data_IF_336818431602
#
_entry.id   IF_336818431602
#
_cell.length_a   1.000
_cell.length_b   1.000
_cell.length_c   1.000
_cell.angle_alpha   90.00
_cell.angle_beta   90.00
_cell.angle_gamma   90.00
#
_symmetry.space_group_name_H-M   'P 1'
#
loop_
_entity.id
_entity.type
_entity.pdbx_description
1 polymer ?
#
# COMPACT_ATOMS: atom_id res chain seq x y z
N UNK A 1 11.08 10.48 -13.47
CA UNK A 1 11.01 9.47 -13.08
C UNK A 1 10.13 8.97 -11.43
N UNK A 2 10.94 9.54 -10.54
CA UNK A 2 11.02 9.32 -8.67
C UNK A 2 8.83 9.81 -8.91
N UNK A 3 8.55 11.16 -9.50
CA UNK A 3 6.92 10.98 -9.24
C UNK A 3 6.35 10.36 -9.56
N UNK A 4 6.55 9.25 -10.56
CA UNK A 4 6.00 8.24 -10.97
C UNK A 4 5.54 6.91 -9.99
N UNK A 5 6.89 7.33 -9.54
CA UNK A 5 7.29 5.75 -8.26
C UNK A 5 6.64 6.32 -7.57
N UNK A 6 6.02 7.61 -7.05
CA UNK A 6 5.84 7.98 -5.89
C UNK A 6 4.54 7.93 -5.95
N UNK A 7 3.97 8.31 -7.53
CA UNK A 7 2.55 8.27 -7.48
C UNK A 7 1.77 6.63 -7.44
N UNK A 8 2.70 6.11 -8.30
CA UNK A 8 2.35 4.44 -8.14
C UNK A 8 2.11 3.57 -6.98
N UNK A 9 2.92 4.15 -5.90
CA UNK A 9 2.77 3.75 -4.27
C UNK A 9 2.01 4.40 -3.96
N UNK A 10 1.28 5.42 -3.83
CA UNK A 10 0.15 6.14 -3.28
C UNK A 10 -1.09 5.81 -3.54
N UNK A 11 -1.24 4.73 -4.95
CA UNK A 11 -2.58 4.57 -5.29
C UNK A 11 -2.82 2.66 -4.77
N UNK A 12 -1.70 2.05 -4.26
CA UNK A 12 -1.61 0.64 -4.40
C UNK A 12 -2.34 0.44 -2.55
N UNK A 13 -2.74 -0.31 -2.55
CA UNK A 13 -3.55 -1.13 -1.27
C UNK A 13 -3.77 -1.94 -1.11
N UNK A 14 -2.54 -2.88 -0.85
CA UNK A 14 -2.35 -4.62 -0.94
C UNK A 14 -2.77 -4.75 0.67
N UNK A 15 -3.71 -5.94 1.26
CA UNK A 15 -4.33 -5.74 1.94
C UNK A 15 -3.65 -7.69 2.24
N UNK A 16 -3.42 -8.09 3.92
CA UNK A 16 -3.29 -9.20 3.72
C UNK A 16 -1.62 -10.18 3.67
N UNK A 17 -0.90 -9.36 3.05
CA UNK A 17 0.43 -9.69 2.93
C UNK A 17 1.20 -8.54 3.32
N UNK A 18 2.25 -8.41 4.11
CA UNK A 18 3.53 -7.47 4.21
C UNK A 18 4.10 -7.69 2.88
N UNK A 19 4.50 -6.11 3.13
CA UNK A 19 5.08 -5.34 1.27
C UNK A 19 5.95 -4.84 1.75
N UNK A 20 7.10 -4.51 0.86
CA UNK A 20 8.26 -3.58 0.95
C UNK A 20 7.46 -2.36 0.42
N UNK A 21 6.50 -2.08 0.20
CA UNK A 21 5.78 -0.83 0.08
C UNK A 21 5.79 0.41 0.65
N UNK A 22 5.94 0.40 2.54
CA UNK A 22 6.27 1.42 2.89
C UNK A 22 7.58 1.91 3.45
N UNK A 23 8.82 1.08 2.72
CA UNK A 23 10.03 0.82 2.89
C UNK A 23 10.67 2.15 1.19
N UNK A 24 9.89 1.42 0.32
CA UNK A 24 10.31 2.51 -0.92
C UNK A 24 9.25 3.33 -0.67
N UNK A 25 8.11 3.70 0.05
CA UNK A 25 7.83 4.82 0.53
C UNK A 25 8.31 6.31 1.21
N UNK A 26 8.88 5.35 2.19
CA UNK A 26 10.24 6.11 3.20
C UNK A 26 11.23 6.12 2.61
N UNK A 27 11.87 5.89 1.77
CA UNK A 27 13.07 6.14 0.91
C UNK A 27 13.00 7.38 0.23
N UNK A 28 11.71 7.39 -0.94
CA UNK A 28 11.27 8.40 -1.78
C UNK A 28 10.93 9.91 -1.11
N UNK A 29 10.91 9.80 0.30
CA UNK A 29 10.75 10.98 0.82
C UNK A 29 12.59 12.00 1.19
N UNK A 30 13.36 10.97 1.09
CA UNK A 30 15.02 11.47 1.24
C UNK A 30 15.63 12.35 0.64
N UNK A 31 15.80 13.31 1.20
CA UNK A 31 16.47 13.91 0.13
C UNK A 31 17.83 13.70 -0.61
N UNK A 32 19.10 13.05 0.00
CA UNK A 32 19.94 12.88 -0.58
C UNK A 32 19.44 11.37 -1.43
N UNK A 33 18.15 10.84 -1.31
CA UNK A 33 17.83 9.84 -2.24
C UNK A 33 17.39 10.57 -3.31
N UNK A 34 16.66 11.50 -3.04
CA UNK A 34 15.53 12.05 -4.63
C UNK A 34 17.18 13.22 -5.21
N UNK A 35 18.05 13.56 -4.38
CA UNK A 35 19.35 14.17 -5.10
C UNK A 35 20.36 12.97 -5.79
N UNK A 36 20.37 11.76 -5.48
CA UNK A 36 21.22 10.92 -6.37
C UNK A 36 22.75 10.18 -5.37
N UNK A 37 22.65 11.28 -4.52
CA UNK A 37 23.78 10.99 -3.27
C UNK A 37 23.41 9.49 -2.31
N UNK A 38 23.95 8.44 -2.91
CA UNK A 38 23.44 6.90 -2.73
C UNK A 38 24.93 6.19 -3.00
N UNK A 39 25.05 5.12 -2.30
CA UNK A 39 26.01 4.08 -2.26
C UNK A 39 25.72 2.73 -1.89
N UNK A 40 26.08 1.99 -2.01
CA UNK A 40 25.96 0.51 -1.59
C UNK A 40 25.69 0.06 0.47
N UNK A 41 26.32 1.69 1.03
CA UNK A 41 25.95 1.19 2.05
C UNK A 41 24.57 2.41 2.96
N UNK A 42 24.14 2.87 1.97
CA UNK A 42 23.17 4.19 1.96
C UNK A 42 22.30 3.61 3.22
N UNK A 43 21.39 2.47 2.67
CA UNK A 43 20.53 1.82 3.39
C UNK A 43 20.72 2.11 5.40
N UNK A 44 22.37 0.80 5.22
CA UNK A 44 22.78 1.28 6.70
C UNK A 44 22.76 2.32 7.71
N UNK A 45 23.29 3.36 6.72
CA UNK A 45 23.57 4.44 7.43
C UNK A 45 22.71 5.64 7.85
N UNK A 46 21.36 5.28 7.01
CA UNK A 46 19.87 5.67 7.38
C UNK A 46 19.01 5.16 7.69
N UNK A 47 20.01 3.60 8.33
CA UNK A 47 18.61 2.76 9.10
C UNK A 47 17.57 3.12 9.87
N UNK A 48 17.92 3.96 10.89
CA UNK A 48 17.48 4.20 11.78
C UNK A 48 16.10 5.69 12.02
N UNK A 49 16.66 6.37 10.47
CA UNK A 49 15.89 7.37 9.88
C UNK A 49 14.71 6.29 9.16
N UNK A 50 15.11 5.76 8.12
CA UNK A 50 14.36 4.96 7.53
C UNK A 50 13.02 4.29 8.22
N UNK A 51 13.44 3.61 9.65
CA UNK A 51 12.53 3.05 10.89
C UNK A 51 11.29 4.00 11.02
N UNK A 52 11.87 4.67 11.42
CA UNK A 52 11.09 5.75 11.71
C UNK A 52 10.09 6.42 10.95
N UNK A 53 10.63 6.74 9.40
CA UNK A 53 10.01 7.48 8.73
C UNK A 53 8.67 6.17 7.76
N UNK A 54 9.34 4.81 7.92
CA UNK A 54 8.26 3.51 7.52
C UNK A 54 7.14 3.75 8.47
N UNK A 55 7.18 4.06 9.89
CA UNK A 55 6.24 3.79 10.99
C UNK A 55 5.34 5.36 10.29
N UNK A 56 5.31 6.49 10.25
CA UNK A 56 5.14 7.31 9.76
C UNK A 56 4.15 6.87 8.58
N UNK A 57 4.88 6.29 7.41
CA UNK A 57 3.89 6.12 5.95
C UNK A 57 2.72 5.07 6.82
N UNK A 58 2.97 3.97 7.67
CA UNK A 58 2.38 2.98 7.60
C UNK A 58 0.94 3.52 8.60
N UNK A 59 1.05 4.53 9.12
CA UNK A 59 0.16 5.36 9.85
C UNK A 59 -0.82 5.89 8.81
N UNK A 60 -0.17 6.49 8.32
CA UNK A 60 -1.12 7.38 6.31
C UNK A 60 -1.68 6.26 6.21
N UNK A 61 -0.97 5.25 5.50
CA UNK A 61 -1.93 4.31 4.67
C UNK A 61 -2.97 3.22 5.90
N UNK A 62 -2.77 3.20 7.20
CA UNK A 62 -3.62 2.82 7.82
C UNK A 62 -4.88 3.85 7.96
N UNK A 63 -4.56 5.10 8.06
CA UNK A 63 -5.40 6.28 8.32
C UNK A 63 -6.59 6.10 7.07
N UNK A 64 -5.62 6.56 5.53
CA UNK A 64 -6.71 6.20 5.02
C UNK A 64 -7.47 4.48 4.75
N UNK A 65 -6.79 3.54 4.91
CA UNK A 65 -7.70 2.37 5.04
C UNK A 65 -9.06 2.19 5.36
N UNK A 66 -8.60 3.27 6.68
CA UNK A 66 -9.82 3.80 7.87
C UNK A 66 -10.59 4.40 7.38
N UNK A 67 -10.17 5.13 6.62
CA UNK A 67 -11.38 6.30 5.93
C UNK A 67 -11.80 5.86 4.52
N UNK A 68 -11.45 4.30 4.10
CA UNK A 68 -12.17 4.07 3.00
C UNK A 68 -12.53 2.41 3.49
N UNK A 69 -12.65 2.52 4.31
CA UNK A 69 -13.34 0.74 4.96
C UNK A 69 -14.71 1.14 4.52
N UNK A 70 -15.29 1.99 4.35
CA UNK A 70 -17.05 2.24 4.19
C UNK A 70 -17.00 1.63 2.50
N UNK A 71 -15.85 1.97 1.77
CA UNK A 71 -15.92 1.66 0.45
C UNK A 71 -15.78 0.16 0.15
N UNK A 72 -14.86 -0.18 0.84
CA UNK A 72 -14.28 -1.75 0.88
C UNK A 72 -14.63 -2.83 1.24
N UNK A 73 -15.21 -2.55 2.12
CA UNK A 73 -16.12 -2.95 3.34
C UNK A 73 -17.35 -2.54 3.74
N UNK A 74 -18.56 -2.55 2.41
CA UNK A 74 -19.50 -2.22 2.86
C UNK A 74 -20.34 -3.34 3.93
N UNK A 75 -20.83 -2.54 4.56
CA UNK A 75 -22.02 -2.76 5.55
C UNK A 75 -23.02 -4.00 4.66
N UNK A 76 -24.31 -4.93 5.47
CA UNK A 76 -25.05 -5.17 4.22
C UNK A 76 -25.81 -4.27 3.39
N UNK A 77 -26.41 -2.91 3.94
CA UNK A 77 -27.09 -2.19 2.72
C UNK A 77 -26.33 -1.35 2.06
N UNK A 78 -25.20 -1.20 1.37
CA UNK A 78 -24.62 0.02 0.41
C UNK A 78 -24.10 -1.13 -0.82
N UNK A 79 -24.53 -2.44 -1.22
CA UNK A 79 -24.06 -3.10 -2.16
C UNK A 79 -24.23 -2.50 -3.52
N UNK A 80 -25.56 -1.25 -3.43
CA UNK A 80 -25.63 -1.16 -4.92
C UNK A 80 -25.07 0.04 -6.20
N UNK A 81 -24.33 0.49 -5.09
CA UNK A 81 -23.70 1.81 -6.03
C UNK A 81 -22.45 1.04 -6.46
N UNK A 82 -21.78 -0.02 -5.87
CA UNK A 82 -20.45 -0.36 -6.24
C UNK A 82 -19.96 -1.61 -7.34
N UNK A 83 -21.18 -1.84 -7.61
CA UNK A 83 -21.49 -2.97 -8.72
C UNK A 83 -20.48 -3.02 -9.87
N UNK A 84 -18.95 -2.30 -10.22
CA UNK A 84 -18.28 -2.31 -10.90
C UNK A 84 -17.01 -2.64 -9.59
N UNK A 85 -17.21 -3.45 -8.44
CA UNK A 85 -16.39 -4.41 -7.48
C UNK A 85 -16.79 -5.35 -7.18
N UNK A 86 -17.85 -5.75 -6.97
CA UNK A 86 -18.81 -6.81 -6.48
C UNK A 86 -18.36 -7.71 -6.84
N UNK A 87 -18.52 -7.63 -8.34
CA UNK A 87 -18.24 -8.95 -9.55
C UNK A 87 -16.68 -9.38 -9.46
N UNK A 88 -15.75 -8.95 -9.16
CA UNK A 88 -14.56 -9.42 -8.84
C UNK A 88 -14.26 -10.42 -8.06
N UNK A 89 -14.99 -9.67 -6.50
CA UNK A 89 -15.10 -10.66 -5.27
C UNK A 89 -15.67 -11.67 -5.18
N UNK A 90 -16.67 -12.09 -5.78
CA UNK A 90 -17.48 -13.24 -6.46
C UNK A 90 -16.45 -14.58 -6.95
N UNK A 91 -16.22 -13.65 -8.07
CA UNK A 91 -15.07 -14.41 -9.09
C UNK A 91 -14.11 -15.03 -8.37
N UNK A 92 -13.07 -13.86 -7.26
CA UNK A 92 -12.08 -14.52 -6.83
C UNK A 92 -12.39 -15.38 -5.26
N UNK A 93 -13.70 -15.55 -4.78
CA UNK A 93 -13.94 -16.48 -4.14
C UNK A 93 -14.34 -17.63 -4.11
N UNK A 94 -15.08 -17.61 -5.81
CA UNK A 94 -15.43 -19.07 -6.62
C UNK A 94 -14.05 -19.79 -7.18
N UNK A 95 -13.67 -19.17 -7.27
CA UNK A 95 -12.16 -19.35 -7.61
C UNK A 95 -11.36 -20.17 -6.17
N UNK A 96 -11.33 -19.21 -5.18
CA UNK A 96 -11.04 -20.11 -4.27
C UNK A 96 -11.50 -21.27 -3.30
N UNK A 97 -12.76 -21.58 -3.79
CA UNK A 97 -13.71 -22.61 -3.61
C UNK A 97 -13.87 -23.82 -4.16
N UNK A 98 -13.18 -23.69 -5.84
CA UNK A 98 -12.68 -24.81 -6.23
C UNK A 98 -11.27 -25.23 -6.26
N UNK A 99 -10.67 -24.55 -5.61
CA UNK A 99 -9.14 -25.02 -5.61
C UNK A 99 -9.16 -25.97 -4.01
N UNK A 100 -10.36 -26.20 -2.82
CA UNK A 100 -10.45 -26.64 -1.72
C UNK A 100 -10.95 -27.69 -1.89
N UNK A 101 -11.66 -28.03 -3.38
CA UNK A 101 -12.19 -29.89 -3.53
C UNK A 101 -11.48 -30.15 -4.54
#
# INVERSE_FOLDING_TARGET
AVNRMKRALSEYIILGVKTTIPFHKAILRNESFLAGDLHTHFVDEHKKWIDAEMEKVTEEDLEMVNRMKSTFMPGKKIAAISASVGTYFNAAQAQQLKKQK
#
